data_IF_378620877601
#
_entry.id   IF_378620877601
#
_cell.length_a   1.000
_cell.length_b   1.000
_cell.length_c   1.000
_cell.angle_alpha   90.00
_cell.angle_beta   90.00
_cell.angle_gamma   90.00
#
_symmetry.space_group_name_H-M   'P 1'
#
loop_
_entity.id
_entity.type
_entity.pdbx_description
1 polymer ?
#
# COMPACT_ATOMS: atom_id res chain seq x y z
N UNK A 1 -8.65 4.05 21.36
CA UNK A 1 -8.88 3.20 22.23
C UNK A 1 -9.60 3.28 23.03
N UNK A 2 -11.12 3.32 23.20
CA UNK A 2 -11.80 3.58 24.57
C UNK A 2 -11.29 2.58 25.50
N UNK A 3 -11.69 3.18 26.61
CA UNK A 3 -11.31 1.76 28.08
C UNK A 3 -12.09 0.32 27.65
N UNK A 4 -13.10 0.55 26.75
CA UNK A 4 -14.01 -0.96 26.87
C UNK A 4 -13.58 -1.56 25.39
N UNK A 5 -12.61 -1.29 24.92
CA UNK A 5 -11.77 -1.60 23.56
C UNK A 5 -12.40 -1.01 22.09
N UNK A 6 -13.41 -0.05 22.20
CA UNK A 6 -14.06 0.39 21.29
C UNK A 6 -13.42 1.37 20.06
N UNK A 7 -13.77 1.64 19.19
CA UNK A 7 -13.14 2.66 18.33
C UNK A 7 -14.43 3.71 17.99
N UNK A 8 -14.25 4.70 17.93
CA UNK A 8 -15.68 5.36 17.00
C UNK A 8 -14.88 6.45 15.96
N UNK A 9 -15.35 6.73 14.61
CA UNK A 9 -15.15 6.90 13.73
C UNK A 9 -16.01 7.90 13.05
N UNK A 10 -14.82 9.38 13.28
CA UNK A 10 -15.69 10.37 12.90
C UNK A 10 -16.08 10.86 11.42
N UNK A 11 -17.40 11.24 11.39
CA UNK A 11 -18.34 11.69 10.09
C UNK A 11 -17.29 12.53 8.96
N UNK A 12 -16.32 12.90 9.36
CA UNK A 12 -15.54 14.01 8.39
C UNK A 12 -14.33 14.52 9.91
N UNK A 13 -13.03 14.72 8.83
CA UNK A 13 -12.17 15.31 9.61
C UNK A 13 -11.79 16.38 10.16
N UNK A 14 -12.87 17.19 10.09
CA UNK A 14 -13.36 18.46 10.70
C UNK A 14 -13.82 18.42 11.80
N UNK A 15 -14.22 17.18 12.34
CA UNK A 15 -15.15 17.67 13.79
C UNK A 15 -13.68 16.79 14.67
N UNK A 16 -12.64 16.00 14.75
CA UNK A 16 -11.79 15.54 15.51
C UNK A 16 -10.34 16.35 15.48
N UNK A 17 -10.74 17.79 15.57
CA UNK A 17 -9.43 18.75 15.20
C UNK A 17 -8.54 18.07 16.62
N UNK A 18 -7.17 17.48 16.57
CA UNK A 18 -6.44 16.99 17.32
C UNK A 18 -6.29 15.99 18.23
N UNK A 19 -7.71 15.68 17.97
CA UNK A 19 -8.28 14.30 18.67
C UNK A 19 -8.66 12.79 18.49
N UNK A 20 -8.03 12.67 16.76
CA UNK A 20 -7.98 12.04 16.39
C UNK A 20 -6.83 11.55 15.29
N UNK A 21 -6.31 10.27 14.86
CA UNK A 21 -5.85 10.36 13.10
C UNK A 21 -6.30 10.71 12.34
N UNK A 22 -5.94 11.24 11.61
CA UNK A 22 -6.62 11.64 10.07
C UNK A 22 -6.20 10.60 8.86
N UNK A 23 -7.17 10.18 8.55
CA UNK A 23 -6.66 9.20 6.99
C UNK A 23 -7.14 9.90 5.87
N UNK A 24 -6.57 10.20 4.81
CA UNK A 24 -6.89 10.07 4.00
C UNK A 24 -6.58 8.85 2.54
N UNK A 25 -8.10 8.19 1.61
CA UNK A 25 -7.76 7.52 0.46
C UNK A 25 -6.50 7.71 0.12
N UNK A 26 -5.62 6.71 -0.56
CA UNK A 26 -4.01 6.95 -1.56
C UNK A 26 -4.75 6.84 -3.09
N UNK A 27 -4.33 8.04 -3.84
CA UNK A 27 -5.02 7.41 -5.06
C UNK A 27 -3.19 6.60 -5.53
N UNK A 28 -3.45 5.54 -5.80
CA UNK A 28 -2.55 4.64 -6.23
C UNK A 28 -2.01 4.81 -7.76
N UNK A 29 -3.00 5.29 -8.74
CA UNK A 29 -2.41 5.28 -10.04
C UNK A 29 -2.05 7.19 -10.22
N UNK A 30 -1.98 7.99 -9.16
CA UNK A 30 -1.12 8.92 -9.15
C UNK A 30 0.40 8.79 -8.09
N UNK A 31 0.39 7.85 -7.42
CA UNK A 31 1.58 7.52 -6.47
C UNK A 31 2.54 6.40 -7.86
N UNK A 32 1.74 5.84 -8.50
CA UNK A 32 2.57 5.05 -9.52
C UNK A 32 3.46 6.13 -10.39
N UNK A 33 2.19 7.26 -11.01
CA UNK A 33 2.93 8.31 -11.96
C UNK A 33 3.88 8.87 -10.83
N UNK A 34 4.14 9.48 -9.97
CA UNK A 34 5.18 10.17 -9.43
C UNK A 34 6.36 8.88 -8.74
N UNK A 35 6.29 8.08 -8.98
CA UNK A 35 7.00 6.66 -8.42
C UNK A 35 8.05 6.88 -10.15
N UNK A 36 7.31 6.27 -10.96
CA UNK A 36 7.68 6.06 -12.34
C UNK A 36 8.93 7.92 -12.87
N UNK A 37 8.11 8.74 -12.19
CA UNK A 37 8.77 10.02 -12.74
C UNK A 37 10.63 10.05 -12.05
N UNK A 38 10.15 9.81 -10.62
CA UNK A 38 11.49 9.64 -9.23
C UNK A 38 12.63 8.56 -9.68
N UNK A 39 11.66 7.45 -10.79
CA UNK A 39 12.91 6.51 -11.01
C UNK A 39 13.63 6.43 -12.79
N UNK A 40 13.63 7.93 -12.90
CA UNK A 40 13.99 8.48 -14.11
C UNK A 40 13.51 8.17 -14.98
N UNK A 41 12.63 7.37 -15.70
CA UNK A 41 11.43 7.05 -16.58
C UNK A 41 11.22 8.38 -17.21
N UNK A 42 10.70 9.16 -16.61
CA UNK A 42 10.04 10.58 -17.31
C UNK A 42 11.23 11.31 -17.99
N UNK A 43 12.55 11.51 -17.17
CA UNK A 43 13.59 11.90 -17.90
C UNK A 43 14.05 11.67 -18.88
N UNK A 44 14.44 10.04 -19.16
CA UNK A 44 14.61 9.55 -20.52
C UNK A 44 14.01 10.09 -21.50
N UNK A 45 12.73 11.04 -21.60
CA UNK A 45 12.13 11.25 -22.69
C UNK A 45 13.46 13.14 -23.30
N UNK A 46 13.74 13.43 -22.62
CA UNK A 46 14.23 14.90 -22.93
C UNK A 46 15.85 14.34 -23.38
N UNK A 47 16.46 13.43 -22.56
CA UNK A 47 18.39 13.64 -22.62
C UNK A 47 18.66 12.00 -22.76
N UNK A 48 18.97 11.79 -24.34
CA UNK A 48 19.65 10.66 -24.90
C UNK A 48 21.01 9.98 -24.57
N UNK A 49 21.54 10.83 -23.29
CA UNK A 49 22.92 10.88 -22.82
C UNK A 49 22.87 10.45 -21.22
N UNK A 50 21.50 10.46 -20.54
CA UNK A 50 21.88 9.76 -19.31
C UNK A 50 21.27 8.21 -18.97
N UNK A 51 21.96 7.48 -18.34
CA UNK A 51 21.73 6.25 -17.58
C UNK A 51 20.40 5.60 -17.41
N UNK A 52 20.26 4.40 -18.88
CA UNK A 52 18.76 4.30 -19.02
C UNK A 52 17.87 4.11 -17.45
N UNK A 53 17.14 4.77 -17.03
CA UNK A 53 16.01 5.08 -16.29
C UNK A 53 14.70 3.70 -16.81
N UNK A 54 14.88 2.52 -16.54
CA UNK A 54 13.82 1.47 -16.60
C UNK A 54 12.76 1.91 -16.03
N UNK A 55 11.61 1.20 -17.12
CA UNK A 55 10.17 1.07 -16.23
C UNK A 55 10.42 0.70 -15.24
N UNK A 56 9.74 0.55 -14.34
CA UNK A 56 9.56 -0.32 -13.12
C UNK A 56 8.63 -1.16 -13.11
N UNK A 57 7.80 -2.38 -12.77
CA UNK A 57 6.69 -3.15 -12.64
C UNK A 57 6.56 -2.46 -11.51
N UNK A 58 5.22 -2.10 -11.23
CA UNK A 58 3.89 -1.51 -10.06
C UNK A 58 3.04 -2.43 -10.22
N UNK A 59 2.36 -2.59 -9.00
CA UNK A 59 1.67 -3.94 -8.30
C UNK A 59 0.66 -3.42 -7.60
N UNK A 60 -0.72 -2.80 -7.48
CA UNK A 60 -1.16 -2.45 -5.99
C UNK A 60 -2.56 -3.76 -5.75
N UNK A 61 -1.86 -4.12 -4.05
CA UNK A 61 -2.81 -5.17 -4.03
C UNK A 61 -3.41 -5.09 -2.58
N UNK A 62 -4.16 -5.81 -2.62
CA UNK A 62 -5.10 -6.08 -1.44
C UNK A 62 -4.38 -6.39 -0.08
N UNK A 63 -4.60 -6.55 1.40
CA UNK A 63 -3.95 -6.63 2.05
C UNK A 63 -4.15 -8.19 2.47
N UNK A 64 -4.92 -8.98 1.86
CA UNK A 64 -5.53 -10.23 1.65
C UNK A 64 -4.59 -10.96 0.96
N UNK A 65 -4.74 -10.28 -0.52
CA UNK A 65 -3.93 -10.98 -1.39
C UNK A 65 -1.90 -10.89 -1.00
N UNK A 66 -2.01 -9.76 -0.55
CA UNK A 66 -0.44 -9.03 -0.10
C UNK A 66 -0.08 -10.69 0.73
N UNK A 67 -0.94 -10.80 1.68
CA UNK A 67 -0.99 -11.71 2.84
C UNK A 67 -0.56 -13.00 2.35
N UNK A 68 -1.15 -13.63 1.53
CA UNK A 68 -1.19 -14.85 0.83
C UNK A 68 -0.31 -15.23 0.31
N UNK A 69 0.21 -13.90 -0.66
CA UNK A 69 1.49 -14.33 -1.14
C UNK A 69 3.09 -14.19 -0.67
N UNK A 70 2.80 -13.38 0.36
CA UNK A 70 4.15 -12.99 0.73
C UNK A 70 4.54 -13.60 2.09
N UNK A 71 3.07 -13.43 3.00
CA UNK A 71 2.65 -14.02 4.81
C UNK A 71 2.90 -15.12 4.96
N UNK A 72 2.71 -15.70 6.08
CA UNK A 72 2.33 -17.01 6.30
C UNK A 72 0.94 -17.23 7.07
N UNK A 73 -0.15 -16.89 6.43
CA UNK A 73 -1.77 -17.40 7.00
C UNK A 73 -2.17 -18.19 7.82
N UNK A 74 -1.08 -19.31 7.62
CA UNK A 74 -1.39 -20.17 8.24
C UNK A 74 -0.70 -19.96 9.63
N UNK A 75 0.15 -19.10 10.01
CA UNK A 75 0.06 -18.67 11.38
C UNK A 75 -0.41 -18.16 11.95
N UNK A 76 -1.23 -17.18 11.53
CA UNK A 76 -1.71 -15.93 11.89
C UNK A 76 -3.54 -16.16 12.22
N UNK A 77 -3.55 -17.64 11.90
CA UNK A 77 -5.00 -18.42 11.26
C UNK A 77 -5.23 -18.65 13.03
N UNK A 78 -6.63 -17.92 13.93
CA UNK A 78 -7.17 -18.34 15.22
C UNK A 78 -7.24 -20.04 14.75
N UNK A 79 -7.66 -20.66 16.08
CA UNK A 79 -8.11 -21.59 16.57
C UNK A 79 -9.74 -21.67 16.02
N UNK A 80 -10.51 -21.05 15.98
CA UNK A 80 -11.89 -20.72 15.16
C UNK A 80 -11.71 -20.70 13.65
N UNK A 81 -10.67 -20.41 12.91
CA UNK A 81 -10.33 -20.58 11.80
C UNK A 81 -10.60 -18.69 11.30
N UNK A 82 -10.73 -17.90 11.62
CA UNK A 82 -10.45 -16.58 11.85
C UNK A 82 -9.07 -16.17 11.38
N UNK A 83 -8.55 -15.26 10.68
CA UNK A 83 -7.55 -14.56 10.28
C UNK A 83 -7.54 -12.99 10.34
N UNK A 84 -7.10 -12.84 11.07
CA UNK A 84 -6.84 -11.02 10.66
C UNK A 84 -6.57 -10.62 9.99
N UNK A 85 -5.47 -10.92 9.24
CA UNK A 85 -4.43 -10.48 8.48
C UNK A 85 -5.19 -10.58 6.93
N UNK A 86 -5.75 -11.45 7.20
CA UNK A 86 -6.70 -11.38 5.85
C UNK A 86 -7.73 -11.00 5.60
N UNK A 87 -8.53 -10.81 7.02
CA UNK A 87 -9.95 -10.62 6.77
C UNK A 87 -10.49 -9.25 7.76
N UNK A 88 -9.74 -8.76 8.30
CA UNK A 88 -9.34 -7.51 8.87
C UNK A 88 -9.34 -6.09 7.97
N UNK A 89 -8.35 -6.21 7.21
CA UNK A 89 -7.61 -4.75 6.71
C UNK A 89 -8.33 -4.63 5.44
N UNK A 90 -9.20 -4.30 4.88
CA UNK A 90 -9.74 -4.78 3.49
C UNK A 90 -9.21 -3.30 3.25
N UNK A 91 -9.83 -2.12 3.82
CA UNK A 91 -9.70 -0.60 3.47
C UNK A 91 -7.65 -0.11 3.46
N UNK A 92 -6.85 -1.34 3.46
CA UNK A 92 -5.48 -1.28 3.28
C UNK A 92 -5.23 -1.91 1.90
N UNK A 93 -3.88 -0.73 1.28
CA UNK A 93 -3.75 -1.65 -0.16
C UNK A 93 -1.94 -1.92 -0.07
N UNK A 94 -0.96 -2.29 -0.51
CA UNK A 94 0.07 -2.39 -0.59
C UNK A 94 1.47 -1.81 -1.99
N UNK A 95 1.56 -0.81 -2.48
CA UNK A 95 2.25 -0.67 -3.58
C UNK A 95 3.34 -0.85 -3.58
N UNK A 96 4.18 -2.12 -4.72
CA UNK A 96 5.14 -2.78 -4.49
C UNK A 96 5.58 -2.25 -6.20
N UNK A 97 6.94 -1.91 -5.86
CA UNK A 97 7.29 -1.33 -7.10
C UNK A 97 8.82 -1.94 -7.00
N UNK A 98 8.91 -3.14 -8.24
CA UNK A 98 10.24 -3.93 -8.62
C UNK A 98 11.17 -3.35 -9.94
N UNK A 99 12.15 -3.19 -9.35
CA UNK A 99 13.15 -3.18 -10.71
C UNK A 99 12.62 -3.97 -11.61
N UNK A 100 12.67 -3.97 -12.73
CA UNK A 100 12.39 -4.61 -14.03
C UNK A 100 13.03 -6.10 -14.20
N UNK A 101 14.66 -6.29 -13.58
CA UNK A 101 14.91 -7.16 -13.38
C UNK A 101 16.11 -7.67 -11.91
N UNK A 102 14.92 -8.84 -11.34
CA UNK A 102 15.83 -9.73 -11.04
C UNK A 102 15.19 -11.08 -11.63
N UNK A 103 15.65 -11.32 -12.79
CA UNK A 103 15.17 -13.34 -12.90
C UNK A 103 16.41 -13.65 -12.62
N UNK A 104 16.35 -14.47 -11.19
CA UNK A 104 17.58 -15.47 -10.84
C UNK A 104 17.86 -16.26 -12.61
#
# INVERSE_FOLDING_TARGET
MQKDGSSTDYGNYLDAKGDADIFFPTDFLLLERMDHYCSGWLKMQKDKSSKQGKKRRTLTLDTSSFMEEFGLPTKTRTKDGYNPLLDDFKNTKFYLSVPTHNTK
#
